data_IF_966110773202
#
_entry.id   IF_966110773202
#
_cell.length_a   1.000
_cell.length_b   1.000
_cell.length_c   1.000
_cell.angle_alpha   90.00
_cell.angle_beta   90.00
_cell.angle_gamma   90.00
#
_symmetry.space_group_name_H-M   'P 1'
#
loop_
_entity.id
_entity.type
_entity.pdbx_description
1 polymer ?
#
# COMPACT_ATOMS: atom_id res chain seq x y z
N UNK A 1 -2.98 25.90 -4.82
CA UNK A 1 -3.48 24.82 -4.24
C UNK A 1 -5.54 24.94 -3.77
N UNK A 2 -5.28 26.62 -4.08
CA UNK A 2 -6.95 26.66 -4.45
C UNK A 2 -7.80 25.83 -5.53
N UNK A 3 -7.49 25.85 -6.77
CA UNK A 3 -7.96 25.07 -7.88
C UNK A 3 -7.90 23.58 -7.06
N UNK A 4 -7.27 22.66 -5.75
CA UNK A 4 -7.48 21.77 -5.44
C UNK A 4 -8.67 21.43 -4.66
N UNK A 5 -8.88 22.44 -4.23
CA UNK A 5 -10.37 22.84 -3.23
C UNK A 5 -11.48 22.98 -4.26
N UNK A 6 -11.57 23.65 -5.52
CA UNK A 6 -12.81 23.85 -6.16
C UNK A 6 -13.51 22.32 -6.25
N UNK A 7 -14.93 23.10 -6.27
CA UNK A 7 -16.08 22.05 -6.12
C UNK A 7 -16.36 21.23 -7.41
N UNK A 8 -15.06 20.88 -8.18
CA UNK A 8 -15.29 19.35 -9.03
C UNK A 8 -14.91 18.05 -8.20
N UNK A 9 -15.92 17.22 -9.13
CA UNK A 9 -15.21 15.71 -8.76
C UNK A 9 -14.24 15.57 -9.52
N UNK A 10 -12.48 15.63 -8.72
CA UNK A 10 -11.31 15.21 -9.06
C UNK A 10 -11.27 13.62 -9.04
N UNK A 11 -11.41 13.20 -9.94
CA UNK A 11 -11.02 11.41 -9.78
C UNK A 11 -10.01 11.02 -9.94
N UNK A 12 -8.98 11.65 -10.51
CA UNK A 12 -7.29 11.91 -11.03
C UNK A 12 -6.78 12.48 -10.29
N UNK A 13 -5.42 12.65 -9.24
CA UNK A 13 -4.80 13.70 -8.83
C UNK A 13 -3.27 12.63 -8.94
N UNK A 14 -2.11 13.70 -10.06
CA UNK A 14 -0.70 13.27 -10.42
C UNK A 14 -0.10 14.31 -9.25
N UNK A 15 1.01 13.75 -8.01
CA UNK A 15 1.37 14.88 -6.80
C UNK A 15 3.18 13.66 -7.15
N UNK A 16 3.97 14.51 -6.67
CA UNK A 16 5.17 14.07 -6.20
C UNK A 16 5.02 13.91 -4.54
N UNK A 17 6.27 13.30 -4.20
CA UNK A 17 6.14 13.50 -2.34
C UNK A 17 6.12 15.10 -1.94
N UNK A 18 6.63 15.88 -2.37
CA UNK A 18 5.89 17.33 -1.91
C UNK A 18 4.46 17.61 -1.50
N UNK A 19 3.57 16.73 -2.47
CA UNK A 19 2.33 17.75 -2.06
C UNK A 19 2.07 16.47 -1.07
N UNK A 20 2.46 16.15 0.09
CA UNK A 20 1.74 15.47 0.88
C UNK A 20 1.76 16.36 1.99
N UNK A 21 2.03 17.20 2.11
CA UNK A 21 1.16 18.09 3.34
C UNK A 21 0.02 18.96 3.15
N UNK A 22 -1.35 18.94 3.93
CA UNK A 22 -1.82 19.97 3.67
C UNK A 22 -3.10 19.37 2.96
N UNK A 23 -3.76 18.53 2.25
CA UNK A 23 -4.40 18.13 1.22
C UNK A 23 -5.39 16.86 1.73
N UNK A 24 -6.24 16.66 2.10
CA UNK A 24 -7.05 15.52 2.73
C UNK A 24 -7.85 15.31 1.48
N UNK A 25 -8.26 14.32 1.05
CA UNK A 25 -9.32 13.49 0.30
C UNK A 25 -9.83 12.36 1.17
N UNK A 26 -10.72 12.54 1.95
CA UNK A 26 -11.73 11.43 2.12
C UNK A 26 -11.52 10.21 1.64
N UNK A 27 -11.70 10.27 0.39
CA UNK A 27 -12.02 8.67 -0.52
C UNK A 27 -11.35 8.42 -1.60
N UNK A 28 -9.70 8.41 -1.19
CA UNK A 28 -9.40 7.98 -1.82
C UNK A 28 -9.15 6.32 -1.82
N UNK A 29 -9.73 5.75 -2.89
CA UNK A 29 -9.25 4.24 -3.06
C UNK A 29 -8.17 3.46 -3.91
N UNK A 30 -6.81 4.63 -5.31
CA UNK A 30 -6.03 3.75 -5.20
C UNK A 30 -5.27 4.85 -5.05
N UNK A 31 -4.04 4.41 -4.10
CA UNK A 31 -2.41 5.20 -4.35
C UNK A 31 -1.72 4.36 -5.41
N UNK A 32 -1.50 5.39 -6.52
CA UNK A 32 -0.19 4.56 -7.36
C UNK A 32 0.69 5.02 -7.24
N UNK A 33 2.33 4.48 -7.01
CA UNK A 33 3.44 4.96 -6.75
C UNK A 33 4.06 4.44 -8.62
N UNK A 34 4.65 6.03 -8.75
CA UNK A 34 5.73 5.35 -10.21
C UNK A 34 6.49 5.57 -9.20
N UNK A 35 7.48 4.20 -9.41
CA UNK A 35 8.79 4.34 -8.50
C UNK A 35 8.42 3.28 -7.30
N UNK A 36 9.71 2.99 -6.19
CA UNK A 36 9.21 3.06 -5.41
C UNK A 36 9.83 4.24 -4.18
N UNK A 37 8.90 4.08 -2.72
CA UNK A 37 9.82 5.24 -1.96
C UNK A 37 10.65 4.75 -1.59
N UNK A 38 11.68 6.18 -1.11
CA UNK A 38 13.28 6.16 -1.05
C UNK A 38 13.53 5.32 0.55
N UNK A 39 12.28 4.63 1.44
CA UNK A 39 12.50 4.22 2.82
C UNK A 39 11.11 4.03 2.73
N UNK A 40 11.10 2.83 3.66
CA UNK A 40 9.48 2.41 4.31
C UNK A 40 8.80 3.32 4.82
N UNK A 41 9.32 4.30 5.33
CA UNK A 41 8.59 5.18 6.50
C UNK A 41 7.37 6.28 5.29
N UNK A 42 7.77 6.64 4.18
CA UNK A 42 7.46 7.62 3.20
C UNK A 42 6.68 6.42 2.47
N UNK A 43 6.93 5.25 2.25
CA UNK A 43 5.81 4.32 1.70
C UNK A 43 4.70 4.03 2.31
N UNK A 44 4.68 3.95 3.76
CA UNK A 44 3.49 4.02 4.39
C UNK A 44 3.15 5.26 4.60
N UNK A 45 3.49 6.61 4.70
CA UNK A 45 3.09 7.55 4.92
C UNK A 45 2.15 8.43 3.64
N UNK A 46 2.31 7.82 2.54
CA UNK A 46 1.92 7.90 1.14
C UNK A 46 0.84 6.95 1.11
N UNK A 47 1.12 5.31 0.79
CA UNK A 47 -0.16 4.57 1.53
C UNK A 47 -1.53 5.27 2.11
N UNK A 48 -0.58 5.40 3.45
CA UNK A 48 -1.78 5.88 4.68
C UNK A 48 -3.06 7.00 4.07
N UNK A 49 -2.88 7.16 3.22
CA UNK A 49 -3.63 8.75 2.17
C UNK A 49 -5.18 7.56 1.81
N UNK A 50 -4.67 6.71 1.46
CA UNK A 50 -6.26 5.75 1.27
C UNK A 50 -6.50 4.99 2.46
N UNK A 51 -7.81 4.84 1.96
CA UNK A 51 -9.02 4.12 3.61
C UNK A 51 -8.96 4.45 4.47
N UNK A 52 -9.60 6.10 4.73
CA UNK A 52 -9.28 6.67 5.70
C UNK A 52 -11.06 7.44 6.55
N UNK A 53 -11.62 5.79 5.71
CA UNK A 53 -13.16 5.94 5.88
C UNK A 53 -13.80 4.15 6.10
N UNK A 54 -12.87 3.21 6.44
CA UNK A 54 -12.75 2.13 6.31
C UNK A 54 -12.78 1.18 4.73
N UNK A 55 -12.66 1.95 4.06
CA UNK A 55 -13.48 1.20 2.57
C UNK A 55 -11.80 0.72 2.04
N UNK A 56 -12.35 -0.29 1.19
CA UNK A 56 -11.26 -1.49 1.09
C UNK A 56 -10.26 -0.15 -0.44
N UNK A 57 -9.46 -0.42 -0.21
CA UNK A 57 -7.97 0.11 -0.94
C UNK A 57 -6.98 -0.24 -1.75
N UNK A 58 -6.57 0.01 -2.55
CA UNK A 58 -5.18 -0.98 -3.07
C UNK A 58 -4.34 0.17 -3.20
N UNK A 59 -3.28 0.23 -2.89
CA UNK A 59 -1.83 0.73 -2.94
C UNK A 59 -0.96 0.04 -3.85
N UNK A 60 -0.14 0.37 -4.93
CA UNK A 60 -0.06 -0.05 -6.09
C UNK A 60 1.59 0.47 -6.34
N UNK A 61 2.73 -0.01 -6.44
CA UNK A 61 3.53 0.14 -7.03
C UNK A 61 4.24 -0.50 -8.18
N UNK A 62 4.58 0.97 -8.91
CA UNK A 62 5.27 0.10 -10.50
C UNK A 62 6.41 0.60 -10.47
N UNK A 63 7.21 -0.47 -10.74
CA UNK A 63 8.93 0.22 -10.48
C UNK A 63 9.55 -0.43 -11.74
N UNK A 64 10.48 -0.36 -12.12
CA UNK A 64 11.77 -0.52 -12.89
C UNK A 64 13.19 -0.76 -11.96
N UNK A 65 13.99 -1.82 -12.49
CA UNK A 65 15.20 -2.21 -11.74
C UNK A 65 16.26 -1.05 -11.79
N UNK A 66 16.23 0.17 -11.93
CA UNK A 66 16.90 1.41 -12.23
C UNK A 66 16.75 1.86 -11.30
N UNK A 67 15.24 2.21 -10.67
CA UNK A 67 15.00 3.20 -9.29
C UNK A 67 15.40 2.35 -8.32
N UNK A 68 15.42 1.20 -7.88
CA UNK A 68 16.12 0.35 -6.74
C UNK A 68 17.15 1.35 -6.61
N UNK A 69 17.92 1.69 -7.31
CA UNK A 69 19.30 2.00 -7.04
C UNK A 69 19.43 3.59 -6.17
N UNK A 70 18.41 4.60 -5.73
CA UNK A 70 18.08 5.42 -4.88
C UNK A 70 17.12 4.98 -3.67
N UNK A 71 16.71 3.68 -4.00
CA UNK A 71 16.18 2.95 -2.67
C UNK A 71 17.01 2.51 -1.23
N UNK A 72 16.73 2.86 0.00
CA UNK A 72 17.32 2.05 1.38
C UNK A 72 16.76 0.05 1.10
N UNK A 73 17.58 0.12 1.56
CA UNK A 73 17.96 -1.78 1.79
C UNK A 73 16.22 -2.48 2.48
N UNK A 74 15.51 -1.50 3.34
CA UNK A 74 14.07 -2.25 4.02
C UNK A 74 13.01 -2.04 2.85
N UNK A 75 13.20 -1.20 1.78
CA UNK A 75 12.13 -1.19 0.48
C UNK A 75 12.77 -2.67 -0.48
N UNK A 76 14.13 -2.36 -0.67
CA UNK A 76 14.18 -3.29 -1.45
C UNK A 76 14.61 -4.57 -1.07
N UNK A 77 14.24 -4.89 0.47
CA UNK A 77 13.74 -6.04 0.78
C UNK A 77 12.32 -6.85 0.72
N UNK A 78 11.48 -5.49 1.26
CA UNK A 78 10.02 -5.30 0.85
C UNK A 78 9.34 -5.67 -0.26
N UNK A 79 9.94 -4.97 -1.35
CA UNK A 79 9.57 -5.44 -3.32
C UNK A 79 10.51 -6.46 -3.34
N UNK A 80 11.28 -7.21 -2.57
CA UNK A 80 11.70 -9.22 -3.15
C UNK A 80 10.84 -9.63 -2.08
N UNK A 81 10.27 -9.46 -1.38
CA UNK A 81 9.46 -10.19 -0.48
C UNK A 81 7.99 -11.29 -0.87
N UNK A 82 8.62 -12.55 -1.32
CA UNK A 82 7.58 -13.59 -1.55
C UNK A 82 6.84 -14.16 -0.66
N UNK A 83 6.79 -13.63 0.63
CA UNK A 83 5.89 -13.53 1.99
C UNK A 83 4.90 -12.45 1.50
N UNK A 84 4.16 -12.06 2.79
CA UNK A 84 3.35 -11.43 2.79
C UNK A 84 4.16 -9.94 2.71
N UNK A 85 3.21 -9.39 1.91
CA UNK A 85 3.59 -7.44 1.67
C UNK A 85 3.83 -7.04 2.87
N UNK A 86 2.67 -7.06 3.49
CA UNK A 86 1.84 -6.82 4.71
C UNK A 86 2.89 -6.61 5.83
N UNK A 87 3.42 -7.78 6.18
CA UNK A 87 4.61 -8.22 7.08
C UNK A 87 6.22 -8.06 6.57
N UNK A 88 6.19 -8.09 5.70
CA UNK A 88 7.15 -6.84 4.97
C UNK A 88 7.71 -5.95 5.05
N UNK A 89 6.29 -5.14 4.99
CA UNK A 89 6.41 -3.34 5.07
C UNK A 89 6.63 -3.62 6.33
N UNK A 90 5.85 -4.06 7.52
CA UNK A 90 6.26 -3.91 9.04
C UNK A 90 7.36 -4.42 9.50
N UNK A 91 8.04 -5.38 9.04
CA UNK A 91 8.90 -6.09 9.58
C UNK A 91 10.08 -4.84 10.45
N UNK A 92 10.41 -3.83 9.97
CA UNK A 92 10.86 -2.93 10.38
C UNK A 92 10.70 -1.82 11.85
N UNK A 93 9.02 -1.72 12.29
CA UNK A 93 8.26 -1.47 13.02
C UNK A 93 7.84 -2.41 14.14
N UNK A 94 7.24 -3.36 13.64
CA UNK A 94 6.52 -4.40 14.40
C UNK A 94 6.95 -5.82 14.08
N UNK A 95 8.26 -6.30 15.02
CA UNK A 95 8.58 -8.04 14.51
C UNK A 95 7.45 -8.96 14.90
N UNK A 96 6.05 -8.59 15.62
CA UNK A 96 5.15 -9.26 16.08
C UNK A 96 3.92 -9.15 15.15
N UNK A 97 4.36 -8.64 13.95
CA UNK A 97 3.30 -8.06 12.76
C UNK A 97 2.91 -9.50 12.03
N UNK A 98 1.16 -9.98 12.07
CA UNK A 98 1.01 -11.20 11.30
C UNK A 98 -0.12 -10.74 10.19
N UNK A 99 0.38 -11.91 9.38
CA UNK A 99 -0.40 -11.42 7.61
C UNK A 99 -2.09 -11.68 8.31
N UNK A 100 -3.09 -10.68 7.51
CA UNK A 100 -4.40 -10.62 7.78
C UNK A 100 -5.00 -11.98 7.58
N UNK A 101 -6.31 -12.29 8.46
CA UNK A 101 -6.59 -13.28 8.36
C UNK A 101 -7.53 -13.84 7.22
N UNK A 102 -8.07 -12.97 6.48
CA UNK A 102 -8.70 -13.00 4.94
C UNK A 102 -7.55 -12.47 4.15
N UNK A 103 -6.67 -13.69 3.66
CA UNK A 103 -5.72 -13.04 2.77
C UNK A 103 -5.40 -12.84 1.38
N UNK A 104 -6.56 -12.81 0.56
CA UNK A 104 -7.49 -12.43 -0.57
C UNK A 104 -7.56 -10.78 -0.37
N UNK A 105 -7.77 -10.15 0.37
CA UNK A 105 -7.75 -8.70 0.61
C UNK A 105 -6.60 -8.19 0.94
N UNK A 106 -5.33 -8.73 1.59
CA UNK A 106 -4.05 -8.75 2.29
C UNK A 106 -3.12 -7.66 1.10
N UNK A 107 -2.38 -8.63 0.50
CA UNK A 107 -1.75 -8.19 -0.61
C UNK A 107 -1.61 -8.88 -1.93
N UNK A 108 -1.10 -8.65 -3.08
CA UNK A 108 -1.04 -9.46 -3.93
C UNK A 108 -0.19 -10.82 -3.49
N UNK A 109 0.34 -11.31 -2.98
CA UNK A 109 0.99 -12.77 -2.47
C UNK A 109 0.70 -13.58 -1.71
N UNK A 110 -0.10 -12.50 -0.91
CA UNK A 110 -1.73 -13.61 -0.02
C UNK A 110 -2.58 -13.75 -0.86
N UNK A 111 -3.11 -13.22 -1.97
CA UNK A 111 -4.26 -13.43 -2.74
C UNK A 111 -3.73 -14.29 -3.59
N UNK A 112 -2.57 -14.57 -4.20
CA UNK A 112 -2.35 -15.58 -4.93
C UNK A 112 -2.36 -16.81 -3.99
N UNK A 113 -2.06 -17.15 -3.68
CA UNK A 113 -1.78 -18.37 -2.15
C UNK A 113 -3.55 -18.26 -1.64
N UNK A 114 -4.40 -17.46 -2.00
CA UNK A 114 -5.40 -17.95 -1.74
C UNK A 114 -5.87 -18.76 -2.33
N UNK A 115 -7.21 -20.22 -1.37
CA UNK A 115 -7.50 -21.29 -2.22
C UNK A 115 -8.69 -21.08 -1.95
N UNK A 116 -9.52 -19.76 -1.61
CA UNK A 116 -10.62 -19.15 -1.38
C UNK A 116 -11.38 -19.28 -2.93
N UNK A 117 -12.03 -19.86 -3.31
CA UNK A 117 -13.03 -19.88 -4.94
C UNK A 117 -14.04 -18.88 -5.15
N UNK A 118 -14.40 -18.03 -4.11
CA UNK A 118 -15.54 -16.67 -4.23
C UNK A 118 -15.71 -15.93 -2.88
N UNK A 119 -15.44 -14.84 -2.22
CA UNK A 119 -16.52 -14.18 -1.44
C UNK A 119 -15.93 -14.78 0.22
N UNK A 120 -16.13 -16.09 0.46
CA UNK A 120 -15.82 -16.45 2.26
C UNK A 120 -14.56 -16.86 1.96
N UNK A 121 -13.50 -15.94 2.11
CA UNK A 121 -12.16 -16.39 2.84
C UNK A 121 -11.92 -17.31 4.33
N UNK A 122 -12.43 -18.68 4.36
CA UNK A 122 -12.14 -19.40 5.34
C UNK A 122 -11.21 -19.31 6.58
N UNK A 123 -11.93 -18.14 7.44
CA UNK A 123 -11.00 -18.16 8.59
C UNK A 123 -10.57 -19.58 8.88
N UNK A 124 -9.39 -19.75 9.15
CA UNK A 124 -8.66 -21.10 9.23
C UNK A 124 -7.32 -20.26 10.12
N UNK A 125 -7.08 -20.03 11.46
CA UNK A 125 -6.35 -20.18 12.03
C UNK A 125 -6.41 -21.68 12.37
N UNK A 126 -5.12 -21.98 11.71
CA UNK A 126 -4.03 -22.74 12.35
C UNK A 126 -3.88 -22.93 13.60
N UNK A 127 -4.59 -24.08 14.53
CA UNK A 127 -4.29 -24.10 16.19
C UNK A 127 -2.36 -24.68 16.08
#
# INVERSE_FOLDING_TARGET
MEELKSNGKKQIIAATNALSMGVNFPDIRYVVNWGPARNILDHHQEAGRAGRHNVTSDVVIIFHGQQLSQCEDDVKSFLRASGCLRVASYKAFDESIKPLEQGHDCCTNCRESCLCQGDTCCIQTAN
#
